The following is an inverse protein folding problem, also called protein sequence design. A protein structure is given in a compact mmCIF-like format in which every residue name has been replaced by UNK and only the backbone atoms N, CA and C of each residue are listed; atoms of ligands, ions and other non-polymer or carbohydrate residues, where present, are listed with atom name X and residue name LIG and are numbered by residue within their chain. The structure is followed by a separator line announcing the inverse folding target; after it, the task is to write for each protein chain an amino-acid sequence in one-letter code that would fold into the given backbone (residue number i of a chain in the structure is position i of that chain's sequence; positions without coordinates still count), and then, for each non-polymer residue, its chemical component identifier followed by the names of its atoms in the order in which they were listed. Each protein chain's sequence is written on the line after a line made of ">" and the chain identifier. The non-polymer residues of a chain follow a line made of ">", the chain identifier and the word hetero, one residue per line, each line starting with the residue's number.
data_IF_670941301769
#
_entry.id   IF_670941301769
#
_cell.length_a   1.000
_cell.length_b   1.000
_cell.length_c   1.000
_cell.angle_alpha   90.00
_cell.angle_beta   90.00
_cell.angle_gamma   90.00
#
_symmetry.space_group_name_H-M   'P 1'
#
loop_
_entity.id
_entity.type
_entity.pdbx_description
1 polymer ?
#
# COMPACT_ATOMS: atom_id res chain seq x y z
N UNK A 1 -1.08 8.04 22.37
CA UNK A 1 -0.53 7.57 20.89
C UNK A 1 -1.42 8.74 20.21
N UNK A 2 -0.01 9.54 20.30
CA UNK A 2 -0.01 10.47 19.24
C UNK A 2 0.30 10.09 17.76
N UNK A 3 -0.41 10.96 16.50
CA UNK A 3 -0.82 10.56 15.55
C UNK A 3 -0.06 12.08 15.12
N UNK A 4 1.12 12.14 14.12
CA UNK A 4 1.68 13.37 13.47
C UNK A 4 1.54 13.32 11.71
N UNK A 5 1.20 14.36 11.16
CA UNK A 5 1.35 14.03 9.89
C UNK A 5 2.23 14.88 9.42
N UNK A 6 3.50 14.29 8.32
CA UNK A 6 4.00 15.20 7.57
C UNK A 6 3.06 15.35 5.89
N UNK A 7 2.76 16.31 6.28
CA UNK A 7 1.49 17.23 5.32
C UNK A 7 2.38 18.15 4.44
N UNK A 8 2.12 18.56 3.35
CA UNK A 8 2.68 19.50 2.72
C UNK A 8 1.03 20.32 1.53
N UNK A 9 1.35 21.17 1.69
CA UNK A 9 -0.14 21.55 0.98
C UNK A 9 0.13 22.20 -0.23
N UNK A 10 1.33 21.82 -1.02
CA UNK A 10 1.45 21.85 -2.39
C UNK A 10 1.29 20.93 -3.18
N UNK A 11 0.33 21.60 -4.09
CA UNK A 11 -1.34 20.91 -4.45
C UNK A 11 0.04 20.90 -6.41
N UNK A 12 0.95 20.13 -6.65
CA UNK A 12 1.51 19.63 -8.25
C UNK A 12 1.33 18.86 -8.61
N UNK A 13 0.11 18.09 -9.13
CA UNK A 13 -0.09 16.80 -9.79
C UNK A 13 0.36 16.64 -10.99
N UNK A 14 1.38 15.86 -11.21
CA UNK A 14 2.05 14.82 -12.24
C UNK A 14 1.61 14.38 -12.99
N UNK A 15 1.48 14.14 -14.35
CA UNK A 15 0.98 12.97 -14.97
C UNK A 15 2.06 11.97 -14.98
N UNK A 16 1.51 10.92 -14.80
CA UNK A 16 2.00 9.41 -14.96
C UNK A 16 2.60 8.84 -16.58
N UNK A 17 3.69 8.63 -16.88
CA UNK A 17 4.01 8.29 -18.10
C UNK A 17 4.06 6.69 -18.08
N UNK A 18 3.98 6.27 -17.42
CA UNK A 18 3.64 4.20 -17.05
C UNK A 18 2.99 4.14 -15.46
N UNK A 19 1.64 3.86 -15.95
CA UNK A 19 0.80 4.05 -14.73
C UNK A 19 0.35 2.69 -15.15
N UNK A 20 0.10 1.51 -14.64
CA UNK A 20 -0.02 0.17 -14.54
C UNK A 20 -1.40 0.18 -13.48
N UNK A 21 -1.63 0.90 -12.74
CA UNK A 21 -2.70 1.15 -11.42
C UNK A 21 -3.69 1.93 -11.63
N UNK A 22 -3.49 2.93 -12.96
CA UNK A 22 -4.26 3.81 -13.20
C UNK A 22 -4.55 4.55 -12.51
N UNK A 23 -3.27 5.58 -11.99
CA UNK A 23 -3.65 6.57 -10.68
C UNK A 23 -3.83 7.89 -11.57
N UNK A 24 -3.37 7.89 -12.63
CA UNK A 24 -3.84 8.92 -13.36
C UNK A 24 -3.16 10.16 -13.50
N UNK A 25 -2.56 10.81 -11.85
CA UNK A 25 -2.32 12.09 -11.51
C UNK A 25 -1.72 11.46 -9.75
N UNK A 26 -0.50 11.57 -9.28
CA UNK A 26 0.03 12.39 -8.05
C UNK A 26 0.50 13.29 -7.58
N UNK A 27 0.00 13.20 -6.41
CA UNK A 27 0.90 15.07 -6.00
C UNK A 27 1.96 14.71 -5.86
N UNK A 28 3.39 15.81 -6.14
CA UNK A 28 4.54 15.82 -5.43
C UNK A 28 5.01 15.40 -4.22
N UNK A 29 3.61 15.82 -2.97
CA UNK A 29 3.83 15.54 -1.72
C UNK A 29 1.95 14.88 -1.21
N UNK A 30 2.56 13.97 -0.67
CA UNK A 30 1.41 13.16 -0.03
C UNK A 30 1.63 13.43 1.50
N UNK A 31 0.64 13.29 2.23
CA UNK A 31 0.22 13.07 3.58
C UNK A 31 0.87 11.90 3.76
N UNK A 32 1.46 11.40 5.04
CA UNK A 32 1.85 10.25 5.40
C UNK A 32 1.73 10.51 7.13
N UNK A 33 1.12 9.51 7.43
CA UNK A 33 0.87 9.68 9.12
C UNK A 33 1.69 8.59 9.83
N UNK A 34 2.56 8.92 10.88
CA UNK A 34 3.37 8.50 11.63
C UNK A 34 2.78 8.52 12.96
N UNK A 35 2.97 6.97 13.58
CA UNK A 35 2.14 6.72 14.29
C UNK A 35 3.37 6.78 15.80
N UNK A 36 2.82 7.30 16.78
CA UNK A 36 4.46 6.89 17.91
C UNK A 36 3.90 6.35 19.05
N UNK A 37 4.71 5.89 19.84
CA UNK A 37 4.13 5.39 20.88
C UNK A 37 4.31 6.50 22.39
N UNK A 38 4.43 5.98 23.12
CA UNK A 38 4.36 7.34 24.68
C UNK A 38 5.61 8.20 25.05
N UNK A 39 6.44 7.42 24.05
CA UNK A 39 8.11 7.72 24.63
C UNK A 39 8.73 8.19 23.40
N UNK A 40 7.13 8.63 22.07
CA UNK A 40 8.11 9.63 21.25
C UNK A 40 8.63 8.86 19.87
N UNK A 41 8.90 7.31 20.35
CA UNK A 41 9.15 6.70 19.23
C UNK A 41 8.48 6.18 18.06
N UNK A 42 8.73 5.87 16.75
CA UNK A 42 8.15 5.17 16.23
C UNK A 42 7.44 4.04 16.13
N UNK A 43 6.38 3.81 15.86
CA UNK A 43 5.70 2.87 16.19
C UNK A 43 5.12 2.52 14.91
N UNK A 44 4.54 2.92 14.16
CA UNK A 44 3.94 2.71 12.87
C UNK A 44 4.13 3.63 11.32
N UNK A 45 4.17 3.16 10.01
CA UNK A 45 3.85 4.28 9.15
C UNK A 45 2.72 3.67 8.14
N UNK A 46 1.66 5.21 8.22
CA UNK A 46 0.25 4.76 7.68
C UNK A 46 0.39 5.43 6.31
N UNK A 47 0.29 4.98 5.10
CA UNK A 47 0.29 5.23 4.01
C UNK A 47 -1.02 5.00 2.93
N UNK A 48 -1.23 6.70 2.59
CA UNK A 48 -2.60 6.17 1.43
C UNK A 48 -2.31 5.65 0.42
N UNK A 49 -2.79 5.08 0.05
CA UNK A 49 -2.80 4.01 -1.44
C UNK A 49 -4.44 4.50 -2.65
N UNK A 50 -4.12 4.27 -3.85
CA UNK A 50 -5.49 4.41 -4.23
C UNK A 50 -4.75 3.71 -5.67
N UNK A 51 -5.34 2.97 -6.64
CA UNK A 51 -5.64 2.54 -7.67
C UNK A 51 -6.78 1.91 -8.03
N UNK A 52 -7.39 1.68 -9.78
CA UNK A 52 -8.15 1.06 -10.35
C UNK A 52 -8.17 -0.54 -10.09
N UNK A 53 -9.51 -0.81 -9.42
CA UNK A 53 -9.88 -2.25 -9.67
C UNK A 53 -10.42 -2.67 -10.82
N UNK A 54 -11.60 -2.97 -11.19
CA UNK A 54 -12.21 -3.21 -12.32
C UNK A 54 -13.43 -2.80 -12.75
N UNK A 55 -14.14 -1.58 -11.60
CA UNK A 55 -15.30 -0.68 -11.68
C UNK A 55 -15.10 0.50 -11.08
N UNK A 56 -14.11 0.38 -10.53
CA UNK A 56 -14.51 1.59 -9.78
C UNK A 56 -12.42 2.20 -8.70
N UNK A 57 -12.49 3.39 -8.90
CA UNK A 57 -10.85 3.22 -8.19
C UNK A 57 -11.05 2.92 -6.92
N UNK A 58 -9.99 2.23 -6.08
CA UNK A 58 -10.24 1.79 -4.33
C UNK A 58 -9.39 2.88 -3.83
N UNK A 59 -9.48 3.31 -2.86
CA UNK A 59 -8.68 4.33 -2.16
C UNK A 59 -8.64 3.26 -0.60
N UNK A 60 -7.60 3.31 -0.47
CA UNK A 60 -6.94 2.72 1.04
C UNK A 60 -5.90 3.24 1.75
N UNK A 61 -5.52 2.41 3.01
CA UNK A 61 -4.47 2.85 3.57
C UNK A 61 -3.64 1.01 3.83
N UNK A 62 -2.25 1.70 4.18
CA UNK A 62 -1.32 0.78 4.24
C UNK A 62 -0.38 1.18 5.15
N UNK A 63 -0.86 -0.24 6.30
CA UNK A 63 0.25 0.46 7.52
C UNK A 63 1.53 -0.60 7.50
N UNK A 64 2.59 -0.20 7.92
CA UNK A 64 3.96 -0.65 7.78
C UNK A 64 4.36 -0.48 9.43
N UNK A 65 4.69 -1.33 9.91
CA UNK A 65 5.71 -1.38 11.13
C UNK A 65 6.86 -0.04 10.92
N UNK A 66 7.79 -0.18 12.30
CA UNK A 66 8.50 0.82 11.99
C UNK A 66 9.92 1.17 11.24
N UNK A 67 9.89 -0.36 10.62
CA UNK A 67 11.15 -0.52 9.76
C UNK A 67 10.40 -0.63 8.24
N UNK A 68 9.48 0.24 8.09
CA UNK A 68 9.23 0.06 6.80
C UNK A 68 8.92 -0.88 5.86
N UNK A 69 9.37 -2.20 6.26
CA UNK A 69 8.92 -3.18 5.37
C UNK A 69 7.92 -3.94 5.92
N UNK A 70 7.70 -4.47 6.86
CA UNK A 70 6.92 -5.74 7.62
C UNK A 70 5.36 -4.69 7.42
N UNK A 71 4.75 -5.46 6.92
CA UNK A 71 3.08 -4.96 7.08
C UNK A 71 2.72 -5.49 7.91
N UNK A 72 1.48 -4.44 8.94
CA UNK A 72 0.80 -4.16 9.77
C UNK A 72 -0.70 -4.58 8.74
N UNK A 73 -1.11 -3.99 7.89
CA UNK A 73 -2.40 -3.82 7.59
C UNK A 73 -2.33 -3.14 6.33
N UNK A 74 -3.93 -3.85 5.51
CA UNK A 74 -3.96 -2.68 4.66
C UNK A 74 -5.48 -3.20 4.55
N UNK A 75 -6.30 -1.58 4.53
CA UNK A 75 -7.60 -1.40 4.30
C UNK A 75 -8.19 -0.55 3.18
N UNK A 76 -9.01 -0.89 2.43
CA UNK A 76 -9.49 0.39 1.38
C UNK A 76 -11.13 0.28 2.22
N UNK A 77 -10.96 2.08 2.05
CA UNK A 77 -12.31 2.40 2.83
C UNK A 77 -13.56 2.97 2.02
N UNK A 78 -12.94 3.13 0.59
CA UNK A 78 -13.84 3.32 -0.32
C UNK A 78 -13.20 3.29 -1.73
N UNK A 79 -14.21 2.06 -2.28
CA UNK A 79 -14.29 1.41 -4.02
C UNK A 79 -16.23 1.12 -4.10
N UNK A 80 -16.04 0.49 -5.21
CA UNK A 80 -17.52 -0.12 -6.08
C UNK A 80 -17.58 -1.02 -6.66
N UNK A 81 -16.66 -2.09 -5.92
CA UNK A 81 -16.36 -3.33 -6.52
C UNK A 81 -17.62 -4.47 -6.34
N UNK A 82 -17.19 -5.27 -7.50
CA UNK A 82 -18.95 -6.12 -7.37
C UNK A 82 -18.82 -6.84 -5.91
N UNK A 83 -19.75 -6.86 -5.00
CA UNK A 83 -20.14 -7.88 -3.72
C UNK A 83 -20.14 -9.36 -4.21
N UNK A 84 -19.48 -9.84 -2.99
CA UNK A 84 -19.37 -11.41 -3.33
C UNK A 84 -17.62 -11.62 -4.45
N UNK A 85 -17.43 -10.61 -5.25
CA UNK A 85 -16.37 -10.66 -6.08
C UNK A 85 -15.10 -9.72 -5.47
N UNK A 86 -14.76 -8.80 -6.46
CA UNK A 86 -13.73 -7.45 -5.95
C UNK A 86 -13.97 -6.46 -4.75
N UNK A 87 -15.61 -6.73 -4.33
CA UNK A 87 -15.76 -6.34 -2.86
C UNK A 87 -14.99 -7.33 -1.71
N UNK A 88 -14.41 -8.55 -2.21
CA UNK A 88 -13.87 -9.18 -1.58
C UNK A 88 -12.70 -9.09 -0.49
N UNK A 89 -11.76 -7.70 -1.03
CA UNK A 89 -10.75 -7.14 -0.45
C UNK A 89 -11.23 -6.30 1.02
N UNK A 90 -12.53 -6.35 1.12
CA UNK A 90 -12.99 -6.36 3.16
C UNK A 90 -13.07 -7.01 3.57
N UNK A 91 -12.99 -8.43 3.03
CA UNK A 91 -13.32 -9.58 4.11
C UNK A 91 -11.84 -9.89 4.55
N UNK A 92 -12.37 -9.43 6.10
CA UNK A 92 -11.34 -9.87 7.34
C UNK A 92 -10.71 -11.14 7.09
N UNK A 93 -10.42 -12.40 6.51
CA UNK A 93 -9.86 -13.33 5.92
C UNK A 93 -9.12 -13.06 5.22
N UNK A 94 -9.19 -12.39 4.34
CA UNK A 94 -8.46 -12.01 3.10
C UNK A 94 -7.66 -10.61 3.32
N UNK A 95 -8.09 -9.90 4.10
CA UNK A 95 -7.16 -8.39 4.84
C UNK A 95 -5.86 -9.23 5.87
N UNK A 96 -6.47 -10.39 6.51
CA UNK A 96 -5.46 -10.90 7.28
C UNK A 96 -4.32 -11.19 7.11
N UNK A 97 -4.23 -11.75 5.94
CA UNK A 97 -3.47 -12.39 5.21
C UNK A 97 -2.18 -10.98 4.73
N UNK A 98 -2.26 -9.89 4.77
CA UNK A 98 -1.07 -8.78 4.93
C UNK A 98 -0.60 -8.25 6.38
N UNK A 99 -0.89 -8.99 7.21
CA UNK A 99 -0.05 -8.70 8.32
C UNK A 99 0.75 -9.79 8.06
N UNK A 100 2.17 -9.15 8.59
CA UNK A 100 3.35 -9.84 8.83
C UNK A 100 3.86 -10.62 7.68
N UNK A 101 3.43 -9.85 6.44
CA UNK A 101 3.95 -10.10 5.11
C UNK A 101 4.57 -8.51 5.15
N UNK A 102 5.99 -9.29 4.38
CA UNK A 102 7.15 -8.11 3.75
C UNK A 102 7.34 -7.35 2.10
N UNK A 103 7.21 -6.64 2.21
CA UNK A 103 7.01 -5.56 1.11
C UNK A 103 8.56 -6.22 -0.01
N UNK A 104 9.49 -5.80 0.72
CA UNK A 104 10.85 -6.30 0.15
C UNK A 104 11.75 -7.40 0.99
N UNK A 105 12.25 -7.99 -0.39
CA UNK A 105 13.34 -8.83 0.23
C UNK A 105 14.69 -8.71 0.80
N UNK A 106 15.16 -9.45 1.13
CA UNK A 106 16.96 -8.55 2.01
C UNK A 106 17.53 -7.88 1.19
N UNK A 107 17.76 -8.06 -0.13
CA UNK A 107 18.37 -7.02 -1.19
C UNK A 107 17.66 -6.28 -1.38
N UNK A 108 16.87 -5.65 -0.93
CA UNK A 108 15.84 -4.71 -0.86
C UNK A 108 14.79 -4.25 -2.56
N UNK A 109 14.16 -5.73 -3.07
CA UNK A 109 13.71 -5.65 -4.35
C UNK A 109 12.33 -5.71 -4.00
N UNK A 110 11.35 -5.00 -3.93
CA UNK A 110 9.95 -5.78 -3.99
C UNK A 110 9.20 -6.45 -4.17
N UNK A 111 8.70 -7.27 -3.75
CA UNK A 111 8.69 -8.88 -4.14
C UNK A 111 7.33 -9.12 -3.98
N UNK A 112 6.31 -8.29 -2.92
CA UNK A 112 4.88 -7.87 -2.35
C UNK A 112 4.19 -8.29 -3.39
N UNK A 113 2.97 -9.41 -3.69
CA UNK A 113 2.53 -9.58 -4.93
C UNK A 113 1.72 -10.42 -4.24
N UNK A 114 -0.16 -10.06 -5.10
CA UNK A 114 -1.35 -10.50 -5.11
C UNK A 114 -1.67 -11.84 -6.45
N UNK A 115 -1.81 -12.67 -6.11
CA UNK A 115 -1.73 -13.97 -7.06
C UNK A 115 -2.14 -14.81 -7.07
N UNK A 116 -2.61 -16.01 -7.88
CA UNK A 116 -3.12 -17.09 -7.09
C UNK A 116 -2.00 -17.73 -7.14
N UNK A 117 -0.96 -18.10 -7.42
CA UNK A 117 0.04 -19.02 -7.00
C UNK A 117 1.03 -18.57 -6.66
N UNK A 118 1.06 -19.07 -5.41
CA UNK A 118 2.29 -18.62 -4.64
C UNK A 118 4.02 -18.98 -4.98
N UNK A 119 4.78 -17.94 -5.00
CA UNK A 119 6.24 -18.28 -5.36
C UNK A 119 7.16 -18.18 -3.87
N UNK A 120 6.84 -16.92 -3.34
CA UNK A 120 7.27 -16.55 -1.88
C UNK A 120 6.49 -16.29 -0.46
N UNK A 121 6.28 -17.17 -0.42
CA UNK A 121 5.36 -17.15 1.40
C UNK A 121 5.12 -15.86 2.19
N UNK A 122 6.48 -15.26 2.50
CA UNK A 122 5.94 -13.93 2.94
C UNK A 122 6.24 -12.39 2.07
N UNK A 123 6.06 -12.85 0.83
CA UNK A 123 5.77 -11.54 -0.11
C UNK A 123 4.17 -12.13 -0.71
N UNK A 124 3.15 -13.03 -0.26
CA UNK A 124 2.01 -13.33 -1.26
C UNK A 124 1.10 -13.01 -0.35
N UNK A 125 0.02 -12.78 -1.02
CA UNK A 125 -1.33 -12.32 -0.51
C UNK A 125 -2.03 -13.41 -1.98
N UNK A 126 -3.05 -14.15 -1.33
CA UNK A 126 -3.76 -14.60 -2.41
C UNK A 126 -5.05 -13.68 -3.17
N UNK A 127 -4.63 -14.01 -4.65
CA UNK A 127 -6.13 -13.14 -5.19
C UNK A 127 -7.26 -13.98 -4.66
N UNK A 128 -8.41 -12.90 -4.74
CA UNK A 128 -9.90 -12.58 -4.89
C UNK A 128 -10.27 -13.98 -5.64
N UNK A 129 -11.11 -15.06 -5.23
CA UNK A 129 -11.88 -15.42 -5.90
C UNK A 129 -12.97 -15.04 -6.97
N UNK A 130 -12.62 -15.64 -8.34
CA UNK A 130 -13.52 -15.35 -9.31
C UNK A 130 -12.93 -13.41 -10.10
N UNK A 131 -12.64 -12.85 -9.46
CA UNK A 131 -12.31 -11.11 -9.51
C UNK A 131 -10.59 -10.71 -9.43
N UNK A 132 -10.41 -11.43 -10.57
CA UNK A 132 -8.88 -11.86 -11.23
C UNK A 132 -8.29 -9.85 -11.82
N UNK A 133 -9.64 -9.19 -12.34
CA UNK A 133 -8.96 -7.98 -12.56
C UNK A 133 -8.77 -7.12 -11.61
N UNK A 134 -9.71 -7.30 -10.54
CA UNK A 134 -9.76 -6.30 -9.18
C UNK A 134 -7.94 -7.22 -8.07
N UNK A 135 -8.34 -7.87 -8.80
CA UNK A 135 -6.85 -8.53 -8.30
C UNK A 135 -5.61 -8.27 -8.49
N UNK A 136 -5.44 -7.94 -9.47
CA UNK A 136 -4.57 -7.51 -10.62
C UNK A 136 -4.42 -6.15 -10.30
N UNK A 137 -5.79 -5.12 -10.07
CA UNK A 137 -5.41 -3.65 -9.76
C UNK A 137 -5.01 -3.57 -8.53
N UNK A 138 -5.29 -4.29 -7.39
CA UNK A 138 -4.74 -4.30 -5.87
C UNK A 138 -3.18 -4.76 -6.45
N UNK A 139 -2.74 -5.45 -7.05
CA UNK A 139 -1.19 -6.01 -6.83
C UNK A 139 -0.43 -4.90 -7.40
N UNK A 140 -1.15 -4.10 -8.51
CA UNK A 140 -0.52 -2.84 -9.20
C UNK A 140 -0.38 -1.84 -8.76
N UNK A 141 -1.19 -1.54 -7.81
CA UNK A 141 -1.40 -0.25 -6.79
C UNK A 141 -0.59 -0.16 -6.08
N UNK A 142 -0.37 -1.81 -4.78
CA UNK A 142 0.42 -1.82 -4.00
C UNK A 142 1.80 -1.18 -4.58
N UNK A 143 2.09 -2.05 -5.51
CA UNK A 143 3.54 -2.24 -6.43
C UNK A 143 3.84 -0.77 -6.90
N UNK A 144 2.89 -0.05 -7.40
CA UNK A 144 2.84 1.68 -7.64
C UNK A 144 3.74 2.41 -5.90
N UNK A 145 2.67 2.46 -5.26
CA UNK A 145 3.18 3.16 -3.91
C UNK A 145 3.88 2.72 -3.18
N UNK A 146 4.53 1.50 -3.20
CA UNK A 146 5.71 1.13 -2.42
C UNK A 146 6.86 0.93 -3.88
N UNK A 147 6.73 0.90 -4.76
CA UNK A 147 7.56 1.27 -5.48
C UNK A 147 8.28 2.37 -5.85
N UNK A 148 9.68 2.58 -6.55
CA UNK A 148 9.87 4.36 -6.95
C UNK A 148 9.02 5.21 -7.45
N UNK A 149 7.64 4.93 -7.51
CA UNK A 149 7.40 6.33 -8.09
C UNK A 149 6.29 6.62 -6.78
N UNK A 150 6.58 5.26 -6.36
CA UNK A 150 5.59 5.92 -4.81
C UNK A 150 6.78 6.29 -3.21
N UNK A 151 6.18 5.43 -2.62
CA UNK A 151 7.03 5.84 -0.97
C UNK A 151 8.16 5.09 -1.26
N UNK A 152 8.93 4.60 -2.00
CA UNK A 152 9.91 3.77 -1.72
C UNK A 152 11.30 4.61 -0.88
N UNK A 153 11.43 6.26 -1.89
CA UNK A 153 12.53 6.66 -0.78
C UNK A 153 12.32 6.96 -0.17
N UNK A 154 10.91 7.57 0.33
CA UNK A 154 10.23 8.27 1.70
C UNK A 154 10.85 6.90 2.32
N UNK A 155 10.41 6.05 2.33
CA UNK A 155 10.60 4.82 3.58
C UNK A 155 11.98 4.42 3.38
N UNK A 156 12.66 4.74 2.44
CA UNK A 156 14.53 4.21 2.52
C UNK A 156 14.97 5.57 4.16
N UNK A 157 14.55 6.69 3.33
CA UNK A 157 14.87 7.94 4.49
C UNK A 157 14.34 7.51 5.72
N UNK A 158 13.39 7.21 6.31
CA UNK A 158 13.07 6.60 7.25
C UNK A 158 13.69 5.41 8.29
N UNK A 159 14.57 5.34 7.14
CA UNK A 159 15.25 3.46 7.83
C UNK A 159 16.40 4.26 7.82
N UNK A 160 16.98 4.93 7.54
CA UNK A 160 18.31 5.82 7.73
C UNK A 160 18.21 7.14 8.60
N UNK A 161 16.52 7.32 9.70
CA UNK A 161 16.47 8.09 10.58
C UNK A 161 16.64 9.70 10.12
N UNK A 162 16.27 9.60 8.36
CA UNK A 162 16.67 11.09 7.56
C UNK A 162 14.80 11.72 7.78
N UNK A 163 13.79 10.80 8.22
CA UNK A 163 12.41 11.28 7.89
C UNK A 163 11.81 12.17 9.43
#
# INVERSE_FOLDING_TARGET
>A
RGMSSAASDVYKRQSLKDDPASIGRRTNFATVYLLKKEDGSLDKVILPIHGYGLWSTLYGFIALEKNGNDIFGLQFYQHAETPGLGAEVDNPKWKAQWKGKKLNNDSGELMITVAKTQKYKDHHIDALAGATLTSNGVDNLVKFWMGESGFKKFLKNLQNGAA
#
